data_IF_414054353224
#
_entry.id   IF_414054353224
#
_cell.length_a   1.000
_cell.length_b   1.000
_cell.length_c   1.000
_cell.angle_alpha   90.00
_cell.angle_beta   90.00
_cell.angle_gamma   90.00
#
_symmetry.space_group_name_H-M   'P 1'
#
loop_
_entity.id
_entity.type
_entity.pdbx_description
1 polymer ?
#
# COMPACT_ATOMS: atom_id res chain seq x y z
N UNK A 1 -56.79 -12.21 -22.06
CA UNK A 1 -57.33 -12.90 -23.70
C UNK A 1 -55.70 -13.07 -24.38
N UNK A 2 -55.56 -14.52 -24.59
CA UNK A 2 -54.87 -15.11 -25.43
C UNK A 2 -53.07 -15.11 -25.16
N UNK A 3 -52.50 -16.10 -24.38
CA UNK A 3 -51.47 -16.97 -24.63
C UNK A 3 -51.47 -17.79 -25.94
N UNK A 4 -50.54 -18.94 -25.96
CA UNK A 4 -48.83 -18.59 -26.20
C UNK A 4 -48.25 -18.63 -27.90
N UNK A 5 -47.12 -18.81 -27.59
CA UNK A 5 -46.33 -20.06 -27.92
C UNK A 5 -44.99 -19.99 -28.46
N UNK A 6 -44.61 -21.16 -27.92
CA UNK A 6 -43.34 -21.42 -27.77
C UNK A 6 -42.22 -22.09 -29.19
N UNK A 7 -40.96 -21.23 -29.30
CA UNK A 7 -40.29 -22.46 -29.77
C UNK A 7 -38.93 -22.87 -29.74
N UNK A 8 -38.43 -23.88 -29.37
CA UNK A 8 -37.34 -24.87 -29.04
C UNK A 8 -36.37 -24.64 -30.08
N UNK A 9 -35.14 -24.44 -29.84
CA UNK A 9 -34.11 -24.72 -30.54
C UNK A 9 -32.94 -25.29 -29.68
N UNK A 10 -32.75 -26.76 -29.76
CA UNK A 10 -31.49 -27.31 -28.86
C UNK A 10 -30.66 -27.11 -29.90
N UNK A 11 -29.08 -27.00 -30.14
CA UNK A 11 -28.21 -27.44 -30.60
C UNK A 11 -27.05 -27.67 -29.81
N UNK A 12 -26.64 -28.96 -29.49
CA UNK A 12 -25.75 -30.12 -29.09
C UNK A 12 -24.22 -29.95 -29.71
N UNK A 13 -23.08 -29.30 -29.48
CA UNK A 13 -21.95 -29.80 -29.80
C UNK A 13 -20.74 -29.95 -28.81
N UNK A 14 -20.87 -31.65 -29.07
CA UNK A 14 -20.04 -32.48 -28.32
C UNK A 14 -18.16 -32.14 -28.34
N UNK A 15 -17.47 -32.56 -27.52
CA UNK A 15 -16.10 -32.19 -27.43
C UNK A 15 -15.57 -33.14 -28.52
N UNK A 16 -14.51 -32.81 -29.07
CA UNK A 16 -13.51 -33.34 -29.62
C UNK A 16 -12.23 -33.43 -28.73
N UNK A 17 -12.01 -35.10 -28.43
CA UNK A 17 -10.58 -35.30 -28.14
C UNK A 17 -10.07 -35.98 -28.80
N UNK A 18 -8.16 -35.95 -29.40
CA UNK A 18 -7.88 -37.09 -29.67
C UNK A 18 -6.62 -36.58 -29.30
N UNK A 19 -5.41 -37.66 -29.07
CA UNK A 19 -4.02 -36.84 -29.35
C UNK A 19 -3.29 -37.22 -30.71
N UNK A 20 -1.81 -36.56 -30.53
CA UNK A 20 -0.97 -37.44 -31.39
C UNK A 20 0.43 -37.70 -30.38
N UNK A 21 0.67 -38.46 -30.88
CA UNK A 21 1.91 -39.52 -30.43
C UNK A 21 3.07 -38.82 -30.51
N UNK A 22 3.98 -39.10 -29.75
CA UNK A 22 5.35 -39.64 -30.11
C UNK A 22 6.37 -39.62 -31.19
N UNK A 23 7.33 -38.96 -31.01
CA UNK A 23 8.44 -39.55 -31.81
C UNK A 23 9.78 -39.22 -30.82
N UNK A 24 10.41 -40.07 -30.51
CA UNK A 24 11.62 -39.77 -29.92
C UNK A 24 13.02 -39.04 -30.64
N UNK A 25 13.68 -38.89 -30.41
CA UNK A 25 14.79 -38.67 -30.61
C UNK A 25 16.06 -38.08 -29.39
N UNK A 26 16.76 -39.49 -29.76
CA UNK A 26 17.96 -38.75 -28.51
C UNK A 26 19.43 -38.38 -29.38
N UNK A 27 19.75 -37.32 -28.56
CA UNK A 27 20.91 -37.01 -28.78
C UNK A 27 21.98 -36.45 -27.59
N UNK A 28 22.61 -37.69 -27.27
CA UNK A 28 23.47 -37.16 -26.19
C UNK A 28 24.92 -36.60 -26.21
N UNK A 29 24.82 -35.51 -25.63
CA UNK A 29 25.95 -34.98 -25.78
C UNK A 29 26.77 -34.20 -24.29
N UNK A 30 27.80 -34.96 -23.78
CA UNK A 30 28.20 -34.92 -22.55
C UNK A 30 29.70 -33.83 -23.22
N UNK A 31 29.09 -32.77 -21.98
CA UNK A 31 29.86 -31.48 -21.73
C UNK A 31 30.45 -31.37 -20.46
N UNK A 32 31.82 -31.93 -20.34
CA UNK A 32 32.89 -30.95 -19.47
C UNK A 32 32.72 -29.61 -18.36
N UNK A 33 33.16 -30.05 -17.23
CA UNK A 33 33.17 -28.81 -16.57
C UNK A 33 34.09 -28.39 -16.76
N UNK A 34 34.70 -27.12 -16.65
CA UNK A 34 35.71 -26.14 -16.47
C UNK A 34 35.85 -26.16 -14.96
N UNK A 35 36.90 -26.68 -13.97
CA UNK A 35 37.31 -26.17 -12.67
C UNK A 35 37.63 -24.35 -12.37
N UNK A 36 36.73 -25.01 -11.13
CA UNK A 36 37.37 -23.55 -10.21
C UNK A 36 38.31 -23.36 -9.82
N UNK A 37 38.84 -22.22 -10.15
CA UNK A 37 40.47 -21.68 -9.82
C UNK A 37 39.88 -20.70 -8.55
N UNK A 38 40.71 -21.37 -7.62
CA UNK A 38 40.25 -20.58 -6.07
C UNK A 38 41.82 -19.48 -6.56
N UNK A 39 41.20 -18.42 -6.17
CA UNK A 39 42.42 -17.14 -5.09
C UNK A 39 42.63 -17.32 -3.85
N UNK A 40 43.97 -17.03 -3.37
CA UNK A 40 44.08 -16.75 -2.55
C UNK A 40 43.92 -15.48 -1.55
N UNK A 41 43.85 -15.75 0.20
CA UNK A 41 43.10 -15.12 1.03
C UNK A 41 44.40 -13.60 1.14
N UNK A 42 43.94 -12.54 1.14
CA UNK A 42 44.83 -11.04 1.61
C UNK A 42 45.03 -10.87 3.23
N UNK A 43 46.11 -10.66 3.17
CA UNK A 43 46.59 -10.07 4.63
C UNK A 43 45.88 -9.25 5.72
N UNK A 44 45.62 -9.22 6.82
CA UNK A 44 45.13 -8.53 8.01
C UNK A 44 46.29 -7.27 8.46
N UNK A 45 45.75 -6.73 8.67
CA UNK A 45 46.49 -5.59 8.94
C UNK A 45 46.17 -5.03 10.40
N UNK A 46 46.71 -4.92 11.22
CA UNK A 46 46.37 -4.91 12.59
C UNK A 46 46.93 -3.51 12.81
N UNK A 47 45.87 -2.43 13.43
CA UNK A 47 46.58 -1.17 14.53
C UNK A 47 45.95 -0.81 14.96
N UNK A 48 46.53 -0.67 15.59
CA UNK A 48 47.11 -0.20 17.42
C UNK A 48 46.35 1.36 17.84
N UNK A 49 45.67 1.00 18.72
CA UNK A 49 44.87 2.60 19.41
C UNK A 49 46.37 3.04 20.03
N UNK A 50 46.25 4.26 20.13
CA UNK A 50 47.25 5.43 21.17
C UNK A 50 46.28 5.20 22.43
N UNK A 51 46.35 4.99 23.53
CA UNK A 51 46.70 5.51 25.17
C UNK A 51 46.72 6.45 25.28
N UNK A 52 45.75 7.40 26.01
CA UNK A 52 46.99 8.70 26.46
C UNK A 52 45.60 8.83 27.87
N UNK A 53 46.00 8.93 28.93
CA UNK A 53 45.63 8.80 30.23
C UNK A 53 46.04 10.12 31.18
N UNK A 54 45.75 10.67 32.44
CA UNK A 54 44.39 11.82 32.74
C UNK A 54 45.22 12.58 33.33
N UNK A 55 44.04 13.93 33.45
CA UNK A 55 44.52 14.69 34.61
C UNK A 55 43.49 15.80 34.21
N UNK A 56 43.02 16.35 35.37
CA UNK A 56 42.95 16.48 36.90
C UNK A 56 41.86 17.36 37.63
N UNK A 57 41.49 17.05 38.69
CA UNK A 57 40.16 17.54 39.69
C UNK A 57 40.65 19.16 40.09
N UNK A 58 39.64 19.73 39.92
CA UNK A 58 39.48 21.40 40.58
C UNK A 58 38.32 21.23 41.28
N UNK A 59 37.90 21.40 42.24
CA UNK A 59 37.15 22.01 43.27
C UNK A 59 37.65 23.02 44.14
N UNK A 60 36.91 23.59 44.73
CA UNK A 60 36.10 24.91 44.93
C UNK A 60 36.45 25.78 45.73
N UNK A 61 35.09 27.06 45.49
CA UNK A 61 36.01 28.33 46.24
C UNK A 61 34.60 28.91 46.32
N UNK A 62 33.89 29.20 47.53
CA UNK A 62 33.30 29.65 48.37
C UNK A 62 32.19 30.93 48.14
N UNK A 63 31.15 31.04 48.76
CA UNK A 63 30.87 32.34 48.46
C UNK A 63 30.94 33.46 49.79
N UNK A 64 30.78 34.93 49.94
CA UNK A 64 30.01 35.60 50.77
C UNK A 64 28.31 36.19 50.70
N UNK A 65 27.87 35.49 52.04
CA UNK A 65 26.73 36.38 52.25
C UNK A 65 27.27 37.59 52.62
N UNK A 66 26.01 38.25 52.33
CA UNK A 66 25.76 39.76 53.20
C UNK A 66 23.94 39.76 52.70
N UNK A 67 23.35 40.34 53.91
CA UNK A 67 22.51 40.26 55.26
C UNK A 67 21.61 41.82 54.74
N UNK A 68 20.46 41.04 54.82
CA UNK A 68 19.79 42.15 55.69
C UNK A 68 18.85 43.69 54.61
N UNK A 69 17.28 43.07 54.74
CA UNK A 69 16.35 44.13 54.09
C UNK A 69 15.34 44.01 54.06
N UNK A 70 14.41 43.58 55.45
CA UNK A 70 12.74 43.47 55.73
C UNK A 70 12.30 45.04 55.15
N UNK A 71 11.42 44.70 54.21
CA UNK A 71 10.38 45.61 53.93
C UNK A 71 8.90 45.28 54.04
N UNK A 72 8.12 45.63 54.58
CA UNK A 72 6.35 45.06 54.30
C UNK A 72 6.02 45.52 52.96
N UNK A 73 5.27 44.44 53.07
CA UNK A 73 3.95 44.80 51.53
C UNK A 73 2.95 45.52 52.42
N UNK A 74 1.97 46.02 51.40
CA UNK A 74 0.36 46.61 51.44
C UNK A 74 0.00 45.07 50.70
N UNK A 75 -1.10 44.49 51.46
CA UNK A 75 -2.03 43.58 50.38
C UNK A 75 -3.13 44.24 49.50
N UNK A 76 -2.88 43.65 48.44
CA UNK A 76 -4.19 43.62 47.32
C UNK A 76 -4.44 42.89 47.11
N UNK A 77 -5.66 42.60 47.19
CA UNK A 77 -6.49 41.53 47.02
C UNK A 77 -6.86 41.34 45.58
N UNK A 78 -6.99 40.89 44.36
CA UNK A 78 -7.72 40.34 43.29
C UNK A 78 -7.15 38.75 42.99
N UNK A 79 -8.73 38.13 43.60
CA UNK A 79 -8.35 36.81 43.04
C UNK A 79 -8.12 36.65 41.30
N UNK A 80 -8.10 36.93 40.45
CA UNK A 80 -7.33 36.28 39.38
C UNK A 80 -8.18 34.82 38.88
N UNK A 81 -9.37 34.47 38.73
CA UNK A 81 -9.59 33.09 38.34
C UNK A 81 -8.97 33.13 36.68
N UNK A 82 -8.49 32.56 36.58
CA UNK A 82 -7.54 32.15 35.49
C UNK A 82 -8.75 31.17 34.94
N UNK A 83 -9.44 30.99 34.28
CA UNK A 83 -10.28 29.96 33.73
C UNK A 83 -9.10 28.98 33.12
N UNK A 84 -9.13 27.49 32.80
CA UNK A 84 -8.72 26.84 32.21
C UNK A 84 -8.49 27.33 30.85
N UNK A 85 -7.64 27.70 29.96
CA UNK A 85 -7.70 27.32 28.45
C UNK A 85 -7.94 25.96 28.43
N UNK A 86 -9.13 25.98 27.44
CA UNK A 86 -9.60 24.72 27.03
C UNK A 86 -8.68 24.21 25.78
N UNK A 87 -8.42 23.09 26.60
CA UNK A 87 -7.34 21.89 25.97
C UNK A 87 -7.66 22.07 24.70
N UNK A 88 -6.39 21.73 23.59
CA UNK A 88 -6.74 21.65 22.15
C UNK A 88 -7.63 20.79 21.89
N UNK A 89 -8.78 20.63 21.42
CA UNK A 89 -9.39 19.66 21.23
C UNK A 89 -8.95 19.14 19.92
N UNK A 90 -8.46 18.18 20.09
CA UNK A 90 -8.36 17.12 19.06
C UNK A 90 -9.18 17.14 17.56
N UNK A 91 -8.51 18.18 16.62
CA UNK A 91 -9.33 17.76 15.55
C UNK A 91 -10.41 16.73 14.74
N UNK A 92 -11.18 16.44 15.16
CA UNK A 92 -11.87 15.25 15.06
C UNK A 92 -11.63 15.01 13.44
N UNK A 93 -11.48 14.13 13.10
CA UNK A 93 -10.84 13.70 11.87
C UNK A 93 -12.46 13.86 10.94
N UNK A 94 -12.75 14.47 9.97
CA UNK A 94 -13.54 14.29 9.10
C UNK A 94 -13.92 13.00 8.75
N UNK A 95 -15.30 12.65 9.14
CA UNK A 95 -15.71 11.12 8.84
C UNK A 95 -16.21 11.11 7.25
N UNK A 96 -15.97 9.56 6.58
CA UNK A 96 -15.86 9.41 5.13
C UNK A 96 -16.34 8.30 5.30
N UNK A 97 -17.08 7.85 4.09
CA UNK A 97 -17.43 6.13 3.34
C UNK A 97 -17.63 6.36 2.42
N UNK A 98 -17.67 4.97 1.99
CA UNK A 98 -17.73 4.58 0.64
C UNK A 98 -19.31 4.50 0.03
N UNK A 99 -19.95 4.64 1.12
CA UNK A 99 -22.01 4.62 0.69
C UNK A 99 -22.29 6.17 0.06
N UNK A 100 -21.32 6.70 0.06
CA UNK A 100 -21.44 8.38 0.13
C UNK A 100 -20.35 8.96 -1.12
N UNK A 101 -19.55 8.40 -1.65
CA UNK A 101 -18.41 8.03 -2.35
C UNK A 101 -18.80 8.90 -3.47
N UNK A 102 -19.38 9.50 -3.68
CA UNK A 102 -20.13 10.57 -5.11
C UNK A 102 -19.21 12.08 -4.55
N UNK A 103 -19.95 12.39 -3.06
CA UNK A 103 -19.51 13.69 -2.68
C UNK A 103 -18.69 13.77 -1.95
N UNK A 104 -17.59 13.32 -1.97
CA UNK A 104 -16.05 13.34 -1.09
C UNK A 104 -15.89 15.04 -1.38
N UNK A 105 -15.82 15.21 -2.59
CA UNK A 105 -15.39 16.61 -3.22
C UNK A 105 -16.32 18.03 -2.45
N UNK A 106 -17.23 17.74 -1.61
CA UNK A 106 -17.52 18.67 -0.66
C UNK A 106 -17.02 18.80 0.46
N UNK A 107 -16.48 18.00 1.01
CA UNK A 107 -15.50 18.27 2.20
C UNK A 107 -13.76 17.68 2.20
N UNK A 108 -14.00 17.72 0.68
CA UNK A 108 -12.16 17.30 0.28
C UNK A 108 -12.36 17.79 -1.39
N UNK A 109 -11.91 19.24 -1.28
CA UNK A 109 -11.22 20.07 -2.27
C UNK A 109 -10.96 19.26 -3.45
N UNK A 110 -9.77 18.54 -3.34
CA UNK A 110 -9.00 18.10 -3.77
C UNK A 110 -9.29 16.75 -5.19
N UNK A 111 -10.39 16.19 -4.34
CA UNK A 111 -11.22 15.11 -4.79
C UNK A 111 -12.30 15.76 -6.25
N UNK A 112 -12.36 17.07 -6.18
CA UNK A 112 -12.70 17.37 -7.45
C UNK A 112 -11.10 17.80 -8.26
N UNK A 113 -10.53 17.61 -8.53
CA UNK A 113 -9.11 17.62 -9.10
C UNK A 113 -9.21 17.37 -10.35
N UNK A 114 -8.38 17.79 -12.02
CA UNK A 114 -8.84 16.76 -12.87
C UNK A 114 -8.49 15.52 -13.48
N UNK A 115 -6.95 15.39 -12.91
CA UNK A 115 -6.63 14.30 -12.87
C UNK A 115 -6.63 13.08 -11.41
N UNK A 116 -7.99 13.32 -11.50
CA UNK A 116 -8.12 11.89 -10.69
C UNK A 116 -8.45 10.12 -10.76
N UNK A 117 -7.80 9.60 -9.55
CA UNK A 117 -7.73 7.75 -9.30
C UNK A 117 -8.92 7.31 -8.74
N UNK A 118 -9.48 6.00 -9.25
CA UNK A 118 -8.73 5.62 -10.20
C UNK A 118 -9.07 6.18 -11.58
N UNK A 119 -8.52 4.82 -12.72
CA UNK A 119 -8.97 5.54 -13.97
C UNK A 119 -9.59 3.66 -14.73
N UNK A 120 -10.45 3.94 -16.10
CA UNK A 120 -10.78 2.59 -16.47
C UNK A 120 -9.27 2.96 -17.45
N UNK A 121 -8.42 1.72 -17.63
CA UNK A 121 -7.36 0.99 -18.33
C UNK A 121 -7.64 0.58 -19.56
N UNK A 122 -7.69 1.51 -21.09
CA UNK A 122 -7.66 1.00 -22.08
C UNK A 122 -6.14 0.47 -22.85
N UNK A 123 -6.51 -0.75 -22.41
CA UNK A 123 -5.10 -1.67 -23.50
C UNK A 123 -5.33 -1.00 -24.60
N UNK A 124 -5.84 -0.77 -25.39
CA UNK A 124 -5.16 -0.39 -27.10
C UNK A 124 -4.85 1.17 -26.99
N UNK A 125 -5.30 1.59 -26.26
CA UNK A 125 -4.64 3.53 -26.10
C UNK A 125 -3.82 3.26 -25.28
N UNK A 126 -3.18 2.76 -24.71
CA UNK A 126 -1.40 2.58 -23.93
C UNK A 126 -0.86 2.72 -24.71
N UNK A 127 0.37 3.65 -24.76
CA UNK A 127 0.82 4.34 -25.43
C UNK A 127 2.59 2.92 -25.18
N UNK A 128 3.00 2.36 -25.41
CA UNK A 128 4.33 1.63 -25.67
C UNK A 128 5.54 2.63 -25.28
N UNK A 129 6.06 3.01 -24.31
CA UNK A 129 7.00 3.86 -24.20
C UNK A 129 8.75 2.64 -23.54
N UNK A 130 9.30 2.63 -24.61
CA UNK A 130 10.85 1.80 -24.61
C UNK A 130 11.87 2.34 -23.41
N UNK A 131 11.75 3.83 -23.14
CA UNK A 131 12.32 4.42 -22.23
C UNK A 131 11.99 4.04 -20.46
N UNK A 132 11.03 3.15 -20.33
CA UNK A 132 10.03 3.02 -19.08
C UNK A 132 11.35 1.73 -18.32
N UNK A 133 12.14 1.81 -17.58
CA UNK A 133 12.87 0.90 -17.29
C UNK A 133 12.24 -0.08 -16.18
N UNK A 134 12.83 -1.25 -16.11
CA UNK A 134 12.41 -2.46 -14.68
C UNK A 134 12.13 -1.33 -13.52
N UNK A 135 11.08 -2.02 -12.66
CA UNK A 135 10.82 -1.54 -11.72
C UNK A 135 11.74 -2.26 -10.58
N UNK A 136 12.35 -1.88 -9.67
CA UNK A 136 13.45 -2.68 -9.13
C UNK A 136 13.22 -2.06 -7.11
N UNK A 137 13.30 -3.58 -6.66
CA UNK A 137 13.47 -3.03 -5.15
C UNK A 137 14.73 -3.38 -4.80
N UNK A 138 14.48 -2.20 -3.59
CA UNK A 138 16.02 -2.90 -2.25
C UNK A 138 16.13 -3.84 -1.88
N UNK A 139 17.40 -4.71 -1.69
CA UNK A 139 17.49 -5.75 -0.94
C UNK A 139 16.88 -6.08 0.16
N UNK A 140 16.31 -4.82 0.66
CA UNK A 140 15.72 -4.58 1.94
C UNK A 140 14.32 -4.17 2.01
N UNK A 141 14.10 -5.04 0.70
CA UNK A 141 12.11 -5.12 0.37
C UNK A 141 12.08 -6.60 1.05
N UNK A 142 12.56 -6.78 2.07
CA UNK A 142 13.19 -8.19 2.51
C UNK A 142 12.00 -8.37 3.83
N UNK A 143 11.95 -9.38 4.48
CA UNK A 143 11.00 -9.80 5.52
C UNK A 143 10.78 -8.81 6.55
N UNK A 144 9.65 -8.27 6.60
CA UNK A 144 9.70 -7.06 7.55
C UNK A 144 9.43 -7.86 9.37
N UNK A 145 10.01 -7.93 10.06
CA UNK A 145 9.97 -9.10 11.27
C UNK A 145 9.05 -8.25 12.74
N UNK A 146 8.36 -7.29 12.02
CA UNK A 146 7.00 -6.63 12.71
C UNK A 146 6.11 -5.88 12.02
N UNK A 147 5.04 -6.82 11.09
CA UNK A 147 4.57 -5.77 10.76
C UNK A 147 2.91 -5.98 11.74
N UNK A 148 2.33 -4.67 11.59
CA UNK A 148 0.83 -4.48 11.96
C UNK A 148 0.11 -4.23 10.91
N UNK A 149 -0.87 -5.47 11.14
CA UNK A 149 -1.88 -5.28 10.46
C UNK A 149 -3.31 -4.51 10.87
N UNK A 150 -4.28 -3.51 10.59
CA UNK A 150 -5.28 -2.62 11.14
C UNK A 150 -6.69 -3.08 10.28
N UNK A 151 -7.40 -2.85 10.65
CA UNK A 151 -8.83 -2.62 10.50
C UNK A 151 -9.59 -1.14 10.71
N UNK A 152 -9.22 -0.36 9.98
CA UNK A 152 -9.14 1.30 10.03
C UNK A 152 -10.94 1.30 9.82
N UNK A 153 -11.59 0.55 9.59
CA UNK A 153 -12.75 0.60 9.31
C UNK A 153 -13.27 0.90 7.71
N UNK A 154 -12.08 1.15 6.99
CA UNK A 154 -12.35 1.51 5.56
C UNK A 154 -11.62 0.02 4.97
N UNK A 155 -9.97 -0.18 4.90
CA UNK A 155 -9.24 -1.13 4.44
C UNK A 155 -8.76 -1.79 5.82
N UNK A 156 -8.28 -3.06 5.40
CA UNK A 156 -7.46 -3.35 5.83
C UNK A 156 -6.08 -2.83 5.64
N UNK A 157 -5.65 -1.97 6.54
CA UNK A 157 -3.96 -2.04 6.18
C UNK A 157 -2.54 -2.62 6.85
N UNK A 158 -1.68 -2.31 6.10
CA UNK A 158 -0.14 -3.55 6.59
C UNK A 158 0.85 -2.12 6.81
N UNK A 159 1.14 -2.19 8.03
CA UNK A 159 2.36 -1.22 8.47
C UNK A 159 3.18 -1.77 8.74
N UNK A 160 4.77 -1.42 7.68
CA UNK A 160 5.89 -1.61 7.92
C UNK A 160 7.05 -1.32 8.34
N UNK A 161 7.19 -1.93 9.69
CA UNK A 161 8.31 -1.38 10.82
C UNK A 161 9.73 -1.39 10.05
N UNK A 162 9.99 -1.72 8.82
CA UNK A 162 11.69 -1.91 7.92
C UNK A 162 10.98 -1.37 6.69
N UNK A 163 12.67 -0.76 6.35
CA UNK A 163 12.39 0.18 5.14
C UNK A 163 12.57 -0.37 4.17
N UNK A 164 11.86 -0.87 3.04
CA UNK A 164 11.91 -1.08 1.78
C UNK A 164 11.66 -0.43 1.14
N UNK A 165 12.31 -0.33 -0.52
CA UNK A 165 13.03 1.10 -1.26
C UNK A 165 12.57 0.32 -2.45
N UNK A 166 11.62 1.41 -3.19
CA UNK A 166 11.56 1.23 -4.84
C UNK A 166 12.29 2.37 -5.36
N UNK A 167 12.68 1.77 -6.26
CA UNK A 167 13.32 2.27 -7.63
C UNK A 167 13.78 1.99 -8.74
N UNK A 168 13.76 3.23 -10.11
CA UNK A 168 13.49 2.90 -11.29
C UNK A 168 11.86 2.91 -11.80
N UNK A 169 12.04 2.00 -12.97
CA UNK A 169 10.73 2.16 -13.61
C UNK A 169 10.55 3.68 -14.08
N UNK A 170 9.51 3.87 -13.89
CA UNK A 170 8.59 5.32 -14.29
C UNK A 170 9.52 6.18 -13.42
N UNK A 171 10.12 6.22 -12.38
CA UNK A 171 10.43 7.05 -10.59
C UNK A 171 11.57 8.25 -11.01
N UNK A 172 11.71 9.15 -10.83
CA UNK A 172 12.85 10.01 -11.12
C UNK A 172 14.19 9.29 -10.36
N UNK A 173 14.97 9.19 -11.62
CA UNK A 173 16.54 8.57 -11.74
C UNK A 173 17.72 9.49 -10.22
N UNK A 174 18.10 8.06 -9.17
CA UNK A 174 18.46 8.61 -8.32
C UNK A 174 17.19 8.70 -6.93
N UNK A 175 16.22 8.62 -7.55
CA UNK A 175 15.03 9.18 -6.05
C UNK A 175 14.79 7.65 -5.70
N UNK A 176 14.39 7.40 -4.17
CA UNK A 176 14.30 6.15 -3.32
C UNK A 176 12.52 6.55 -2.78
N UNK A 177 12.01 5.27 -2.87
CA UNK A 177 10.54 5.88 -2.61
C UNK A 177 10.22 4.30 -1.42
N UNK A 178 9.91 4.93 -0.40
CA UNK A 178 9.87 4.29 0.76
C UNK A 178 8.50 3.49 1.02
N UNK A 179 8.43 2.00 0.95
CA UNK A 179 7.12 1.45 1.15
C UNK A 179 6.69 2.28 2.70
N UNK A 180 5.51 2.48 2.89
CA UNK A 180 4.78 3.16 3.71
C UNK A 180 3.77 2.12 4.08
N UNK A 181 3.16 1.27 3.64
CA UNK A 181 1.70 0.64 4.31
C UNK A 181 1.43 0.12 2.78
N UNK A 182 0.44 -1.29 2.96
CA UNK A 182 -0.37 -1.42 1.95
C UNK A 182 -1.43 -1.81 1.99
N UNK A 183 -2.60 -1.30 1.50
CA UNK A 183 -4.04 -1.34 1.13
C UNK A 183 -4.57 -2.20 0.54
N UNK A 184 -5.81 -2.88 0.76
CA UNK A 184 -6.94 -3.05 0.11
C UNK A 184 -8.08 -3.00 -0.14
N UNK A 185 -8.61 -2.97 -1.27
CA UNK A 185 -9.92 -3.34 -1.81
C UNK A 185 -10.27 -3.92 -2.13
N UNK A 186 -11.80 -3.99 -1.57
CA UNK A 186 -12.32 -5.64 -2.59
C UNK A 186 -13.91 -5.24 -2.36
N UNK A 187 -14.72 -6.40 -3.02
CA UNK A 187 -16.34 -6.48 -3.79
C UNK A 187 -16.45 -7.45 -2.40
N UNK A 188 -18.03 -7.24 -2.29
CA UNK A 188 -18.86 -8.37 -1.75
C UNK A 188 -19.01 -9.08 -2.44
N UNK A 189 -18.41 -9.01 -3.94
CA UNK A 189 -19.35 -10.06 -4.95
C UNK A 189 -17.37 -10.47 -6.08
N UNK A 190 -17.57 -11.26 -6.79
CA UNK A 190 -16.44 -11.41 -7.85
C UNK A 190 -16.30 -10.77 -8.99
N UNK A 191 -17.54 -10.42 -9.06
CA UNK A 191 -17.81 -9.39 -10.29
C UNK A 191 -17.05 -8.09 -10.36
N UNK A 192 -16.61 -6.97 -9.05
CA UNK A 192 -16.43 -5.88 -8.58
C UNK A 192 -15.24 -6.22 -7.24
N UNK A 193 -14.73 -4.70 -6.66
CA UNK A 193 -13.71 -4.96 -6.05
C UNK A 193 -12.49 -4.26 -6.10
N UNK A 194 -12.24 -3.77 -7.69
CA UNK A 194 -10.73 -3.55 -7.81
C UNK A 194 -11.15 -1.86 -7.89
N UNK A 195 -10.40 -0.80 -7.62
CA UNK A 195 -10.62 0.34 -8.42
C UNK A 195 -10.29 0.77 -9.60
N UNK A 196 -9.14 0.32 -10.03
CA UNK A 196 -8.88 0.46 -11.62
C UNK A 196 -9.86 -0.92 -11.82
N UNK A 197 -10.15 -0.52 -13.61
CA UNK A 197 -10.25 -1.16 -14.30
C UNK A 197 -9.42 -1.63 -15.57
N UNK A 198 -9.66 -2.76 -15.86
CA UNK A 198 -9.37 -2.93 -17.42
C UNK A 198 -10.12 -3.11 -18.11
N UNK A 199 -9.89 -2.34 -19.46
CA UNK A 199 -11.46 -2.46 -20.87
C UNK A 199 -12.22 -2.57 -20.19
N UNK A 200 -12.75 -1.92 -19.30
CA UNK A 200 -14.01 -2.06 -18.60
C UNK A 200 -14.66 -3.13 -17.59
N UNK A 201 -13.48 -3.78 -17.01
CA UNK A 201 -13.50 -5.45 -16.50
C UNK A 201 -13.23 -5.00 -14.80
N UNK A 202 -13.80 -4.86 -13.94
CA UNK A 202 -12.76 -4.96 -12.29
C UNK A 202 -12.48 -6.02 -11.85
N UNK A 203 -11.85 -6.46 -11.07
CA UNK A 203 -11.25 -7.70 -10.66
C UNK A 203 -11.64 -7.89 -9.03
N UNK A 204 -11.69 -9.26 -8.30
CA UNK A 204 -12.52 -9.23 -7.23
C UNK A 204 -11.50 -8.33 -6.04
N UNK A 205 -10.22 -7.72 -6.07
CA UNK A 205 -9.54 -6.85 -4.97
C UNK A 205 -8.90 -6.59 -6.15
N UNK A 206 -8.13 -5.53 -5.69
CA UNK A 206 -6.87 -4.64 -5.71
C UNK A 206 -6.10 -3.87 -4.29
N UNK A 207 -4.52 -4.36 -4.88
CA UNK A 207 -3.84 -3.78 -3.33
C UNK A 207 -3.15 -3.26 -4.20
N UNK A 208 -2.84 -2.23 -2.82
CA UNK A 208 -2.02 -0.90 -3.18
C UNK A 208 -0.83 -0.53 -2.16
N UNK A 209 0.30 -0.70 -2.67
CA UNK A 209 1.75 -0.71 -2.06
C UNK A 209 2.35 0.56 -2.01
N UNK A 210 1.89 1.53 -1.16
CA UNK A 210 1.77 2.92 -1.42
C UNK A 210 3.33 3.26 -0.77
N UNK A 211 3.98 4.35 -1.41
CA UNK A 211 5.53 4.23 -1.22
C UNK A 211 5.62 5.85 -1.27
N UNK A 212 6.23 6.67 -0.21
CA UNK A 212 6.70 8.18 -0.47
C UNK A 212 8.01 8.58 -0.90
N UNK A 213 8.51 9.74 -1.44
CA UNK A 213 9.95 10.33 -1.53
C UNK A 213 10.55 10.17 -0.54
N UNK A 214 11.39 9.50 -0.29
CA UNK A 214 12.23 9.65 1.25
C UNK A 214 13.88 10.84 0.50
N UNK A 215 13.62 10.83 -0.48
CA UNK A 215 15.07 11.68 -1.32
C UNK A 215 15.01 13.42 -1.18
N UNK A 216 13.39 13.60 -1.27
CA UNK A 216 12.90 15.13 -1.31
C UNK A 216 11.76 14.93 0.21
N UNK A 217 11.54 14.23 0.42
CA UNK A 217 10.22 14.53 2.19
C UNK A 217 11.18 14.03 3.39
N UNK A 218 10.81 14.36 3.95
CA UNK A 218 10.86 13.57 5.40
C UNK A 218 9.90 13.04 6.09
N UNK A 219 8.79 12.72 5.61
CA UNK A 219 7.49 11.87 5.77
C UNK A 219 6.69 12.21 4.70
N UNK A 220 5.65 11.02 4.81
CA UNK A 220 4.53 11.10 3.81
C UNK A 220 3.99 11.89 3.78
N UNK A 221 3.56 12.51 4.66
CA UNK A 221 2.44 13.64 5.00
C UNK A 221 2.82 14.78 4.71
N UNK A 222 4.27 15.07 4.39
CA UNK A 222 5.19 16.35 3.48
C UNK A 222 5.04 15.74 2.26
N UNK A 223 5.12 14.69 1.78
CA UNK A 223 5.05 14.11 0.29
C UNK A 223 3.76 14.19 -0.16
N UNK A 224 2.57 14.04 -0.06
CA UNK A 224 1.40 13.96 -0.02
C UNK A 224 0.84 15.03 -0.52
N UNK A 225 0.60 15.21 -2.10
CA UNK A 225 0.08 16.53 -3.01
C UNK A 225 1.13 17.01 -3.34
N UNK A 226 2.49 16.87 -3.41
CA UNK A 226 3.47 17.26 -3.87
C UNK A 226 4.41 16.81 -5.00
N UNK A 227 5.30 17.19 -5.68
CA UNK A 227 5.61 16.82 -7.07
C UNK A 227 6.49 15.34 -6.63
N UNK A 228 6.58 14.34 -7.63
CA UNK A 228 6.92 13.24 -7.19
C UNK A 228 7.13 12.32 -5.74
N UNK A 229 5.90 13.19 -4.94
CA UNK A 229 5.48 12.76 -3.28
C UNK A 229 5.74 11.73 -3.10
N UNK A 230 4.54 10.50 -4.58
CA UNK A 230 4.16 9.78 -3.53
C UNK A 230 4.25 8.73 -5.11
N UNK A 231 4.19 7.25 -5.05
CA UNK A 231 4.11 6.57 -5.91
C UNK A 231 3.30 4.90 -5.33
N UNK A 232 2.51 3.98 -6.11
CA UNK A 232 1.76 3.26 -5.61
C UNK A 232 1.72 2.67 -6.63
N UNK A 233 2.12 1.27 -6.32
CA UNK A 233 1.73 0.14 -7.07
C UNK A 233 0.40 -0.67 -6.65
N UNK A 234 -0.08 -0.82 -8.05
CA UNK A 234 -1.30 -1.73 -7.77
C UNK A 234 -1.34 -3.07 -8.22
N UNK A 235 -1.58 -3.84 -7.94
CA UNK A 235 -1.80 -5.36 -8.11
C UNK A 235 -3.33 -5.67 -7.86
N UNK A 236 -3.72 -6.01 -9.46
CA UNK A 236 -5.33 -6.94 -9.03
C UNK A 236 -5.43 -7.84 -8.75
N UNK A 237 -5.87 -8.05 -8.20
CA UNK A 237 -5.96 -9.75 -7.77
C UNK A 237 -7.67 -10.77 -8.34
N UNK A 238 -6.98 -11.59 -8.52
CA UNK A 238 -8.02 -12.64 -8.97
C UNK A 238 -8.64 -14.12 -8.49
N UNK A 239 -9.86 -14.46 -8.49
CA UNK A 239 -9.71 -15.88 -8.01
C UNK A 239 -9.34 -16.93 -8.40
N UNK A 240 -8.50 -18.04 -7.62
CA UNK A 240 -8.08 -18.97 -7.97
C UNK A 240 -7.12 -19.71 -7.12
N UNK A 241 -5.84 -19.99 -7.25
CA UNK A 241 -4.74 -21.13 -6.42
C UNK A 241 -4.85 -19.82 -5.19
N UNK A 242 -4.50 -20.45 -4.00
CA UNK A 242 -4.24 -19.87 -2.07
C UNK A 242 -2.88 -18.66 -2.85
N UNK A 243 -3.43 -17.74 -2.01
CA UNK A 243 -2.00 -17.04 -2.31
C UNK A 243 -1.00 -17.39 -0.78
N UNK A 244 0.23 -17.83 -0.71
CA UNK A 244 1.16 -17.91 0.24
C UNK A 244 1.07 -17.40 1.37
N UNK A 245 1.84 -15.95 0.50
CA UNK A 245 2.01 -14.43 0.99
C UNK A 245 0.97 -13.64 1.45
N UNK A 246 0.15 -13.92 1.33
CA UNK A 246 -1.51 -13.55 1.72
C UNK A 246 -2.10 -14.16 2.99
N UNK A 247 -1.18 -15.61 2.66
CA UNK A 247 -1.85 -16.57 4.00
C UNK A 247 -1.88 -15.84 5.47
N UNK A 248 -0.50 -15.39 5.84
CA UNK A 248 -0.04 -15.12 7.20
C UNK A 248 -1.38 -13.58 7.15
N UNK A 249 -1.98 -12.72 6.46
CA UNK A 249 -2.63 -11.83 6.72
C UNK A 249 -4.19 -12.17 6.69
N UNK A 250 -4.78 -13.31 5.83
CA UNK A 250 -6.31 -13.62 5.67
C UNK A 250 -6.08 -14.33 7.51
N UNK A 251 -5.10 -15.24 7.65
CA UNK A 251 -5.45 -16.16 8.74
C UNK A 251 -5.70 -15.34 10.13
N UNK A 252 -5.41 -14.25 10.20
CA UNK A 252 -5.44 -13.35 11.46
C UNK A 252 -6.68 -12.33 11.31
N UNK A 253 -7.34 -12.37 9.93
CA UNK A 253 -8.38 -11.48 9.69
C UNK A 253 -9.50 -11.16 11.06
N UNK A 254 -10.04 -12.24 11.26
CA UNK A 254 -11.03 -12.36 12.12
C UNK A 254 -10.42 -11.90 13.63
N UNK A 255 -9.05 -11.89 14.13
CA UNK A 255 -8.78 -11.43 15.14
C UNK A 255 -8.60 -9.48 15.15
N UNK A 256 -9.12 -9.44 14.20
CA UNK A 256 -8.78 -7.75 13.47
C UNK A 256 -10.40 -7.37 13.38
N UNK A 257 -11.81 -8.13 12.85
CA UNK A 257 -12.74 -8.25 12.49
C UNK A 257 -13.38 -6.82 12.71
N UNK A 258 -13.45 -6.12 13.43
CA UNK A 258 -13.90 -4.56 14.11
C UNK A 258 -13.18 -3.41 13.82
N UNK A 259 -13.88 -1.95 13.59
CA UNK A 259 -12.80 -0.92 12.91
C UNK A 259 -11.79 -0.73 14.86
N UNK A 260 -11.35 -0.39 14.19
CA UNK A 260 -9.98 -0.22 15.42
C UNK A 260 -9.08 -1.18 15.93
N UNK A 261 -9.20 -2.47 15.61
CA UNK A 261 -8.65 -3.60 15.81
C UNK A 261 -7.25 -3.49 15.28
N UNK A 262 -6.09 -3.90 16.02
CA UNK A 262 -5.12 -4.41 15.19
C UNK A 262 -4.24 -5.66 15.57
N UNK A 263 -3.65 -6.27 15.08
CA UNK A 263 -2.42 -7.29 15.20
C UNK A 263 -1.11 -7.62 14.54
N UNK A 264 -0.24 -7.51 15.28
CA UNK A 264 0.84 -7.80 14.88
C UNK A 264 1.47 -9.03 14.29
N UNK A 265 2.13 -9.63 13.13
CA UNK A 265 1.97 -10.52 12.31
C UNK A 265 3.67 -10.44 12.11
N UNK A 266 4.54 -11.80 12.48
CA UNK A 266 6.14 -11.91 12.27
C UNK A 266 6.02 -12.64 10.96
N UNK A 267 7.54 -12.38 10.26
CA UNK A 267 7.83 -12.52 9.25
C UNK A 267 6.91 -12.38 7.83
N UNK A 268 6.59 -10.89 7.60
CA UNK A 268 5.93 -10.76 6.43
C UNK A 268 6.17 -10.63 5.58
N UNK A 269 6.79 -11.09 4.01
CA UNK A 269 7.57 -10.33 3.13
C UNK A 269 6.65 -9.86 2.34
N UNK A 270 6.80 -8.55 2.04
CA UNK A 270 5.69 -7.94 1.03
C UNK A 270 6.56 -7.93 -0.30
N UNK A 271 7.61 -8.61 -0.71
CA UNK A 271 8.25 -9.15 -2.02
C UNK A 271 7.19 -10.22 -2.56
N UNK A 272 6.58 -11.12 -1.44
CA UNK A 272 5.91 -12.04 -1.98
C UNK A 272 4.16 -12.02 -2.61
N UNK A 273 3.89 -10.37 -2.62
CA UNK A 273 3.06 -9.58 -3.31
C UNK A 273 3.22 -9.55 -4.58
N UNK A 274 4.35 -9.16 -4.94
CA UNK A 274 4.89 -8.94 -6.25
C UNK A 274 4.88 -10.01 -7.07
N UNK A 275 4.49 -10.11 -8.59
CA UNK A 275 4.55 -11.23 -9.41
C UNK A 275 6.24 -11.38 -9.23
N UNK A 276 6.34 -12.42 -9.98
CA UNK A 276 7.19 -13.09 -11.11
C UNK A 276 8.20 -11.57 -11.52
N UNK A 277 9.23 -11.50 -11.74
CA UNK A 277 10.47 -10.50 -12.32
C UNK A 277 10.15 -10.44 -13.69
N UNK A 278 9.60 -11.41 -14.14
CA UNK A 278 9.23 -11.94 -15.82
C UNK A 278 7.58 -11.71 -15.99
N UNK A 279 7.30 -11.39 -14.79
CA UNK A 279 5.44 -10.83 -14.89
C UNK A 279 5.54 -9.18 -14.61
N UNK A 280 6.86 -8.29 -14.53
CA UNK A 280 6.21 -7.23 -14.35
C UNK A 280 6.33 -6.35 -14.87
N UNK A 281 5.57 -6.27 -16.25
CA UNK A 281 4.79 -5.74 -17.59
C UNK A 281 4.10 -4.97 -16.51
N UNK A 282 4.02 -3.05 -16.60
CA UNK A 282 3.15 -2.56 -16.13
C UNK A 282 2.54 -1.25 -16.88
N UNK A 283 1.70 -0.40 -16.28
CA UNK A 283 1.14 0.63 -17.11
C UNK A 283 1.51 1.73 -16.06
N UNK A 284 2.06 2.82 -16.55
CA UNK A 284 1.94 3.97 -15.92
C UNK A 284 1.11 5.12 -15.97
N UNK A 285 0.35 5.77 -15.31
CA UNK A 285 -0.17 7.28 -15.19
C UNK A 285 -0.04 8.21 -13.98
N UNK A 286 0.17 9.55 -14.17
CA UNK A 286 -0.05 9.79 -12.98
C UNK A 286 -1.69 10.75 -12.57
N UNK A 287 -1.97 10.22 -11.53
CA UNK A 287 -3.11 10.83 -11.13
C UNK A 287 -3.16 10.82 -9.35
N UNK A 288 -4.09 10.86 -8.13
CA UNK A 288 -4.15 10.92 -7.40
C UNK A 288 -4.33 9.67 -6.16
N UNK A 289 -4.14 10.35 -4.98
CA UNK A 289 -4.74 9.24 -3.77
C UNK A 289 -6.35 8.97 -4.34
N UNK A 290 -6.62 7.66 -4.03
CA UNK A 290 -8.26 7.06 -4.15
C UNK A 290 -8.64 7.50 -3.43
N UNK A 291 -8.49 7.68 -1.89
CA UNK A 291 -9.24 7.72 -0.88
C UNK A 291 -8.67 9.35 -0.33
N UNK A 292 -9.80 9.55 0.59
CA UNK A 292 -9.65 11.34 1.12
C UNK A 292 -7.97 11.64 1.41
N UNK A 293 -7.65 12.37 1.39
CA UNK A 293 -7.92 13.84 0.52
C UNK A 293 -7.96 14.23 -0.60
N UNK A 294 -7.58 12.54 -1.59
CA UNK A 294 -7.53 12.70 -2.67
C UNK A 294 -6.45 13.13 -3.56
N UNK A 295 -5.35 13.59 -3.10
CA UNK A 295 -4.64 14.94 -3.58
C UNK A 295 -3.78 13.71 -4.71
N UNK A 296 -4.23 14.75 -5.61
CA UNK A 296 -2.73 14.92 -7.26
C UNK A 296 -1.20 14.39 -6.73
N UNK A 297 -0.95 14.20 -7.74
CA UNK A 297 0.73 13.66 -7.95
C UNK A 297 1.35 12.26 -7.46
N UNK A 298 0.82 11.63 -7.60
CA UNK A 298 0.94 10.39 -7.37
C UNK A 298 0.92 9.60 -9.06
N UNK A 299 2.28 9.15 -9.01
CA UNK A 299 2.59 8.04 -9.91
C UNK A 299 2.48 6.77 -9.51
N UNK A 300 1.17 6.45 -10.94
CA UNK A 300 0.88 5.45 -10.41
C UNK A 300 1.28 4.10 -11.63
N UNK A 301 1.52 2.81 -10.77
CA UNK A 301 2.54 1.47 -11.50
C UNK A 301 1.49 0.45 -11.47
N UNK A 302 1.07 0.30 -12.30
CA UNK A 302 -0.04 -0.90 -12.31
C UNK A 302 0.43 -2.35 -12.95
N UNK A 303 0.70 -3.42 -12.12
CA UNK A 303 1.30 -4.58 -13.23
C UNK A 303 0.47 -5.05 -13.88
N UNK A 304 0.29 -5.30 -15.20
CA UNK A 304 -0.43 -6.26 -15.87
C UNK A 304 -1.03 -7.48 -15.90
N UNK A 305 -0.40 -8.26 -14.73
CA UNK A 305 -0.67 -10.13 -14.37
C UNK A 305 -1.46 -9.60 -13.11
N UNK A 306 -2.50 -10.11 -12.76
CA UNK A 306 -3.08 -9.99 -11.36
C UNK A 306 -2.52 -11.39 -10.59
N UNK A 307 -2.30 -10.79 -9.12
CA UNK A 307 -2.47 -12.23 -8.53
C UNK A 307 -2.97 -12.84 -8.50
N UNK A 308 -3.42 -14.11 -7.74
CA UNK A 308 -4.36 -15.11 -7.42
C UNK A 308 -4.48 -15.37 -5.92
N UNK A 309 -5.73 -15.26 -5.62
CA UNK A 309 -6.39 -15.63 -4.20
C UNK A 309 -7.04 -16.92 -4.07
N UNK A 310 -7.32 -17.59 -3.42
CA UNK A 310 -8.60 -18.50 -2.86
C UNK A 310 -10.00 -17.95 -2.62
N UNK A 311 -10.97 -18.37 -2.98
CA UNK A 311 -12.51 -18.07 -2.94
C UNK A 311 -12.43 -17.89 -1.07
N UNK A 312 -11.66 -19.02 -0.29
CA UNK A 312 -11.96 -19.05 0.96
C UNK A 312 -10.96 -17.54 1.64
N UNK A 313 -9.73 -17.01 0.92
CA UNK A 313 -9.00 -16.30 1.32
C UNK A 313 -9.51 -14.96 1.35
N UNK A 314 -10.80 -14.27 -0.12
CA UNK A 314 -11.10 -13.44 -0.15
C UNK A 314 -12.61 -13.19 0.84
N UNK A 315 -13.24 -14.45 1.18
CA UNK A 315 -14.20 -14.29 2.14
C UNK A 315 -13.54 -13.69 3.64
N UNK A 316 -12.42 -14.16 3.89
CA UNK A 316 -12.24 -13.54 5.20
C UNK A 316 -12.02 -12.18 4.95
N UNK A 317 -12.10 -11.50 4.22
CA UNK A 317 -12.12 -10.53 3.75
C UNK A 317 -13.56 -9.64 3.95
N UNK A 318 -14.26 -10.71 3.27
CA UNK A 318 -15.57 -10.30 3.60
C UNK A 318 -16.42 -10.17 4.36
N UNK A 319 -15.62 -11.12 5.73
CA UNK A 319 -16.27 -11.16 7.08
C UNK A 319 -16.22 -9.87 8.00
N UNK A 320 -14.92 -9.09 7.77
CA UNK A 320 -14.72 -7.85 8.16
C UNK A 320 -15.85 -6.64 8.31
N UNK A 321 -15.49 -5.59 9.16
CA UNK A 321 -16.74 -4.95 9.49
C UNK A 321 -16.02 -3.75 9.23
N UNK A 322 -16.86 -2.74 9.14
CA UNK A 322 -16.79 -0.99 9.40
C UNK A 322 -16.82 -0.32 10.06
N UNK A 323 -17.79 -1.15 11.50
CA UNK A 323 -17.66 -0.44 13.01
C UNK A 323 -16.84 -1.17 14.31
N UNK A 324 -16.84 -0.31 15.16
CA UNK A 324 -16.30 -1.01 16.36
C UNK A 324 -17.36 -1.89 16.78
N UNK A 325 -16.90 -3.12 17.98
CA UNK A 325 -17.44 -4.04 18.77
C UNK A 325 -18.48 -3.69 19.48
N UNK A 326 -19.81 -3.93 18.94
CA UNK A 326 -21.00 -3.26 19.96
C UNK A 326 -21.63 -2.36 19.44
N UNK A 327 -21.21 -1.37 18.47
CA UNK A 327 -21.90 -0.12 18.03
C UNK A 327 -22.82 -0.58 17.78
N UNK A 328 -24.33 0.23 17.50
CA UNK A 328 -25.56 0.13 17.20
C UNK A 328 -24.98 0.13 15.74
N UNK A 329 -25.93 -0.27 14.58
CA UNK A 329 -25.71 -0.03 13.42
C UNK A 329 -26.98 0.88 12.87
N UNK A 330 -26.66 2.12 11.75
CA UNK A 330 -27.93 2.86 11.08
C UNK A 330 -29.23 2.01 10.45
N UNK A 331 -29.92 1.82 10.61
CA UNK A 331 -31.33 1.29 9.68
C UNK A 331 -30.59 1.27 8.31
N UNK A 332 -31.42 -0.11 8.06
CA UNK A 332 -30.47 -0.29 6.26
C UNK A 332 -28.82 -0.64 6.04
N UNK A 333 -27.92 -0.33 7.10
CA UNK A 333 -26.46 -0.84 7.29
C UNK A 333 -26.67 -2.12 7.90
N UNK A 334 -25.70 -3.17 6.95
CA UNK A 334 -25.43 -4.47 7.00
C UNK A 334 -24.01 -4.68 8.24
N UNK A 335 -23.20 -3.43 7.91
CA UNK A 335 -21.99 -3.15 8.63
C UNK A 335 -20.76 -3.94 8.16
N UNK A 336 -21.30 -4.45 6.57
CA UNK A 336 -19.76 -5.41 6.25
C UNK A 336 -19.00 -4.04 5.59
N UNK A 337 -17.20 -4.81 5.89
CA UNK A 337 -16.82 -3.98 4.67
C UNK A 337 -16.43 -4.84 3.63
N UNK A 338 -16.51 -4.32 2.63
CA UNK A 338 -16.49 -4.77 1.41
C UNK A 338 -17.21 -3.52 0.05
N UNK A 339 -16.89 -3.52 -0.91
CA UNK A 339 -17.29 -2.60 -1.91
C UNK A 339 -16.42 -0.96 -1.73
N UNK A 340 -15.47 -1.22 -0.82
CA UNK A 340 -14.45 -0.41 -0.34
C UNK A 340 -13.41 0.04 -1.39
N UNK A 341 -14.45 0.65 -2.61
CA UNK A 341 -13.42 0.98 -4.02
C UNK A 341 -14.30 2.51 -4.19
N UNK A 342 -13.67 3.14 -4.80
CA UNK A 342 -13.85 4.61 -5.62
C UNK A 342 -14.26 4.52 -6.91
N UNK A 343 -15.41 4.78 -7.59
CA UNK A 343 -15.43 4.79 -9.04
C UNK A 343 -14.49 5.37 -9.52
N UNK A 344 -14.38 4.82 -11.09
CA UNK A 344 -12.98 5.17 -11.95
C UNK A 344 -13.42 6.56 -12.23
N UNK A 345 -12.54 7.20 -12.50
CA UNK A 345 -12.56 8.84 -12.95
C UNK A 345 -12.38 9.22 -14.56
N UNK A 346 -12.47 10.41 -14.77
CA UNK A 346 -12.24 10.82 -16.09
C UNK A 346 -10.77 10.58 -16.33
N UNK A 347 -10.39 10.11 -17.39
CA UNK A 347 -9.09 10.01 -17.71
C UNK A 347 -8.62 11.64 -18.08
N UNK A 348 -9.49 12.52 -18.65
CA UNK A 348 -8.99 13.72 -19.12
C UNK A 348 -8.06 13.39 -20.18
N UNK A 349 -6.83 14.78 -20.31
CA UNK A 349 -6.09 14.82 -20.88
C UNK A 349 -4.58 13.56 -21.25
N UNK A 350 -4.62 12.81 -20.27
CA UNK A 350 -3.92 12.10 -19.54
C UNK A 350 -3.10 11.03 -20.24
N UNK A 351 -1.96 10.36 -20.64
CA UNK A 351 -1.78 9.01 -21.58
C UNK A 351 -1.08 8.11 -20.36
N UNK A 352 -1.68 6.87 -20.83
CA UNK A 352 -1.39 5.81 -19.90
C UNK A 352 -0.30 5.87 -20.81
N UNK A 353 0.89 5.07 -19.99
CA UNK A 353 2.13 4.38 -20.76
C UNK A 353 2.32 2.88 -20.43
N UNK A 354 2.44 1.90 -21.10
CA UNK A 354 2.74 0.94 -20.82
C UNK A 354 4.90 0.23 -21.20
N UNK A 355 5.03 -0.37 -20.34
CA UNK A 355 6.79 -0.78 -20.22
C UNK A 355 6.34 -2.29 -21.24
N UNK A 356 5.53 -2.26 -22.10
CA UNK A 356 5.21 -3.69 -22.69
C UNK A 356 4.76 -3.16 -23.97
N UNK A 357 4.77 -3.71 -25.27
CA UNK A 357 4.75 -4.07 -26.52
C UNK A 357 3.16 -5.18 -26.87
#
# INVERSE_FOLDING_TARGET
MCVPQEDTHRLLCKPNLQPLLDTRSTDTHTLTRPALQTNPPLPSEVNRLPQGSPAQRGRPRDAPRDTAGVETLPMADKSFIEKPEPFPQKEEALEWGYEEGVEWGLIFPDANGEYQSPINLNSREAKYDPSLLEVRLSPNYVVCRDCEVINDGHSIQIILKSKSVLVGGPLPRGHEFELHDVQFHWGRENQRGSEHTVNFKAFPMELHLIHWNSTLYSSIDEAVGKKHGIAIIALFVQIGKEHLGLKAVTEILQDIQYKGKSKTIPCFNPNSLLPDPLLRDYWVYEGSLTIPPCSESVTWILFRYPLTVSQLQIEEFRRLRTHVKGAELLEGCDGMLGDNFRPTQPLSDRVIRAAFQ
#
